data_IF_569818759291
#
_entry.id   IF_569818759291
#
_cell.length_a   1.000
_cell.length_b   1.000
_cell.length_c   1.000
_cell.angle_alpha   90.00
_cell.angle_beta   90.00
_cell.angle_gamma   90.00
#
_symmetry.space_group_name_H-M   'P 1'
#
loop_
_entity.id
_entity.type
_entity.pdbx_description
1 polymer ?
#
# COMPACT_ATOMS: atom_id res chain seq x y z
N UNK A 1 16.81 -11.31 -14.11
CA UNK A 1 16.27 -11.49 -13.70
C UNK A 1 15.07 -11.58 -15.44
N UNK A 2 13.75 -11.77 -14.98
CA UNK A 2 12.73 -11.97 -15.74
C UNK A 2 11.55 -11.15 -15.85
N UNK A 3 11.24 -10.55 -16.72
CA UNK A 3 9.83 -9.78 -17.00
C UNK A 3 8.60 -10.36 -17.30
N UNK A 4 7.50 -10.28 -16.75
CA UNK A 4 6.52 -11.18 -16.95
C UNK A 4 5.53 -9.72 -16.94
N UNK A 5 4.82 -9.43 -18.77
CA UNK A 5 3.99 -8.36 -18.67
C UNK A 5 2.33 -8.44 -18.38
N UNK A 6 1.97 -8.41 -17.45
CA UNK A 6 0.19 -8.07 -17.12
C UNK A 6 -0.13 -6.97 -16.49
N UNK A 7 -2.05 -6.75 -17.53
CA UNK A 7 -2.58 -5.81 -16.70
C UNK A 7 -2.82 -6.27 -15.41
N UNK A 8 -3.04 -6.25 -14.16
CA UNK A 8 -3.38 -6.56 -13.36
C UNK A 8 -4.98 -6.11 -12.75
N UNK A 9 -5.58 -4.95 -13.76
CA UNK A 9 -6.91 -4.73 -13.92
C UNK A 9 -7.90 -5.96 -14.35
N UNK A 10 -7.27 -6.21 -15.39
CA UNK A 10 -7.54 -7.73 -16.46
C UNK A 10 -8.63 -8.66 -15.35
N UNK A 11 -9.66 -9.68 -15.51
CA UNK A 11 -10.00 -10.61 -14.85
C UNK A 11 -8.97 -12.02 -14.96
N UNK A 12 -8.57 -12.69 -13.57
CA UNK A 12 -7.76 -13.47 -13.73
C UNK A 12 -6.03 -13.00 -14.51
N UNK A 13 -5.56 -12.06 -14.28
CA UNK A 13 -4.27 -11.65 -14.09
C UNK A 13 -3.70 -11.83 -13.23
N UNK A 14 -4.28 -11.93 -11.79
CA UNK A 14 -3.37 -12.44 -10.90
C UNK A 14 -2.85 -13.72 -10.38
N UNK A 15 -4.47 -14.81 -11.33
CA UNK A 15 -3.91 -16.35 -11.51
C UNK A 15 -2.96 -16.54 -12.76
N UNK A 16 -3.10 -16.29 -13.99
CA UNK A 16 -1.90 -16.47 -14.86
C UNK A 16 -0.89 -15.42 -14.86
N UNK A 17 -0.61 -14.56 -13.66
CA UNK A 17 1.04 -14.01 -13.21
C UNK A 17 1.01 -15.01 -12.36
N UNK A 18 0.66 -15.66 -11.59
CA UNK A 18 1.14 -16.64 -10.61
C UNK A 18 1.82 -17.84 -11.11
N UNK A 19 0.98 -18.15 -12.21
CA UNK A 19 1.26 -19.46 -13.27
C UNK A 19 2.42 -19.39 -14.07
N UNK A 20 2.41 -18.16 -14.25
CA UNK A 20 3.40 -17.61 -15.21
C UNK A 20 4.95 -17.56 -14.53
N UNK A 21 4.95 -17.10 -13.30
CA UNK A 21 6.13 -16.91 -12.19
C UNK A 21 6.57 -18.28 -11.89
N UNK A 22 5.54 -19.05 -12.01
CA UNK A 22 6.35 -20.38 -11.15
C UNK A 22 6.30 -20.29 -9.12
N UNK A 23 7.28 -21.28 -9.31
CA UNK A 23 7.85 -21.22 -7.50
C UNK A 23 7.94 -19.79 -7.36
N UNK A 24 7.80 -19.38 -6.24
CA UNK A 24 8.67 -17.86 -5.69
C UNK A 24 9.30 -18.24 -4.65
N UNK A 25 10.19 -17.86 -3.77
CA UNK A 25 10.06 -17.49 -2.57
C UNK A 25 10.14 -16.31 -1.53
N UNK A 26 9.93 -15.01 -2.71
CA UNK A 26 9.71 -14.21 -1.74
C UNK A 26 8.58 -13.08 -3.14
N UNK A 27 7.67 -13.46 -2.18
CA UNK A 27 6.52 -12.44 -3.06
C UNK A 27 6.17 -10.86 -2.54
N UNK A 28 6.69 -9.56 -3.26
CA UNK A 28 6.41 -8.41 -3.14
C UNK A 28 5.38 -7.77 -3.58
N UNK A 29 4.25 -7.52 -3.57
CA UNK A 29 2.74 -6.92 -3.82
C UNK A 29 2.79 -5.56 -3.78
N UNK A 30 3.78 -4.75 -4.77
CA UNK A 30 3.88 -3.46 -4.85
C UNK A 30 3.04 -2.69 -5.56
N UNK A 31 2.40 -3.14 -7.22
CA UNK A 31 1.70 -2.71 -8.35
C UNK A 31 0.19 -2.23 -6.83
N UNK A 32 -0.11 -1.05 -7.24
CA UNK A 32 -0.95 0.18 -6.89
C UNK A 32 -1.85 0.51 -7.88
N UNK A 33 -2.82 1.20 -8.04
CA UNK A 33 -3.81 2.40 -8.94
C UNK A 33 -3.47 3.43 -7.53
N UNK A 34 -3.25 4.81 -7.95
CA UNK A 34 -3.76 6.06 -7.00
C UNK A 34 -5.46 5.84 -7.04
N UNK A 35 -6.19 6.43 -5.66
CA UNK A 35 -7.15 6.29 -5.70
C UNK A 35 -7.72 7.32 -4.76
N UNK A 36 -6.53 8.91 -5.25
CA UNK A 36 -6.58 10.21 -4.01
C UNK A 36 -7.86 10.46 -5.02
N UNK A 37 -8.54 11.85 -3.97
CA UNK A 37 -10.14 12.64 -4.54
C UNK A 37 -11.35 12.30 -4.00
N UNK A 38 -11.91 13.45 -3.92
CA UNK A 38 -13.22 13.22 -3.76
C UNK A 38 -13.93 11.75 -3.96
N UNK A 39 -14.78 10.55 -3.15
CA UNK A 39 -14.64 9.78 -3.24
C UNK A 39 -16.61 10.18 -4.46
N UNK A 40 -17.19 11.17 -4.66
CA UNK A 40 -18.55 11.49 -4.91
C UNK A 40 -18.09 11.48 -6.64
N UNK A 41 -16.72 11.64 -6.84
CA UNK A 41 -16.42 11.81 -8.74
C UNK A 41 -15.83 10.46 -9.37
N UNK A 42 -16.09 9.72 -8.04
CA UNK A 42 -16.22 8.59 -8.74
C UNK A 42 -16.81 7.38 -9.43
N UNK A 43 -16.53 6.73 -10.61
CA UNK A 43 -17.86 6.27 -11.14
C UNK A 43 -17.88 5.02 -10.57
N UNK A 44 -18.51 3.53 -10.13
CA UNK A 44 -18.75 2.59 -9.93
C UNK A 44 -17.13 1.53 -10.09
N UNK A 45 -17.18 1.75 -11.66
CA UNK A 45 -15.94 0.86 -12.41
C UNK A 45 -14.73 1.52 -12.00
N UNK A 46 -14.04 2.71 -11.70
CA UNK A 46 -13.40 3.52 -11.28
C UNK A 46 -12.81 2.90 -9.53
N UNK A 47 -14.15 2.89 -9.02
CA UNK A 47 -14.06 1.93 -7.76
C UNK A 47 -13.81 0.48 -7.94
N UNK A 48 -14.31 -0.11 -8.59
CA UNK A 48 -13.88 -1.75 -8.91
C UNK A 48 -12.60 -2.02 -9.12
N UNK A 49 -12.21 -0.96 -10.37
CA UNK A 49 -11.34 -1.06 -10.45
C UNK A 49 -9.70 -0.29 -9.23
N UNK A 50 -9.70 0.23 -8.65
CA UNK A 50 -8.97 0.49 -7.56
C UNK A 50 -8.99 -0.42 -6.47
N UNK A 51 -10.59 -1.00 -5.80
CA UNK A 51 -10.48 -2.25 -4.91
C UNK A 51 -9.62 -3.59 -5.53
N UNK A 52 -10.15 -3.67 -6.55
CA UNK A 52 -9.67 -4.68 -7.58
C UNK A 52 -7.94 -4.82 -7.28
N UNK A 53 -7.24 -3.72 -7.89
CA UNK A 53 -5.87 -3.71 -8.48
C UNK A 53 -5.12 -3.43 -7.12
N UNK A 54 -5.48 -2.49 -6.00
CA UNK A 54 -4.81 -2.71 -4.78
C UNK A 54 -4.86 -3.17 -3.69
N UNK A 55 -5.92 -4.19 -3.44
CA UNK A 55 -6.61 -5.14 -2.51
C UNK A 55 -6.97 -6.40 -2.84
N UNK A 56 -7.70 -6.80 -3.73
CA UNK A 56 -8.01 -8.11 -4.28
C UNK A 56 -6.95 -8.61 -5.68
N UNK A 57 -6.25 -7.82 -5.78
CA UNK A 57 -4.65 -8.91 -6.62
C UNK A 57 -4.10 -8.93 -5.60
N UNK A 58 -3.37 -8.25 -4.35
CA UNK A 58 -2.79 -8.70 -3.49
C UNK A 58 -2.72 -9.77 -3.59
N UNK A 59 -4.52 -10.01 -2.74
CA UNK A 59 -4.92 -11.43 -2.43
C UNK A 59 -4.87 -12.46 -2.61
N UNK A 60 -5.28 -12.31 -3.95
CA UNK A 60 -5.19 -13.63 -4.90
C UNK A 60 -3.62 -13.83 -5.54
N UNK A 61 -2.51 -13.54 -5.25
CA UNK A 61 -1.51 -13.72 -5.06
C UNK A 61 -1.16 -14.17 -4.24
N UNK A 62 -1.13 -13.70 -3.00
CA UNK A 62 -0.41 -14.43 -2.00
C UNK A 62 -1.73 -15.86 -1.87
N UNK A 63 -2.75 -15.72 -1.89
CA UNK A 63 -3.69 -17.36 -2.04
C UNK A 63 -2.60 -17.92 -3.10
N UNK A 64 -2.65 -17.98 -4.22
CA UNK A 64 -1.49 -18.80 -5.28
C UNK A 64 -0.52 -19.18 -4.96
N UNK A 65 0.48 -18.41 -4.15
CA UNK A 65 2.04 -18.56 -4.11
C UNK A 65 2.14 -18.87 -2.59
N UNK A 66 1.18 -18.65 -1.37
CA UNK A 66 1.73 -18.90 -0.36
C UNK A 66 1.78 -20.33 -0.24
N UNK A 67 1.43 -21.07 -0.68
CA UNK A 67 1.03 -22.85 -0.86
C UNK A 67 2.26 -23.21 -1.13
N UNK A 68 2.74 -23.04 -2.09
CA UNK A 68 4.15 -23.55 -1.96
C UNK A 68 5.35 -23.15 -1.24
N UNK A 69 5.03 -22.38 -0.95
CA UNK A 69 6.26 -21.60 0.50
C UNK A 69 5.66 -22.58 1.70
N UNK A 70 4.83 -22.78 1.76
CA UNK A 70 4.52 -23.61 2.94
C UNK A 70 5.30 -25.49 2.91
N UNK A 71 4.40 -25.59 1.70
CA UNK A 71 5.22 -26.84 1.24
C UNK A 71 6.75 -26.90 1.71
N UNK A 72 7.32 -26.28 1.39
CA UNK A 72 8.90 -25.79 1.58
C UNK A 72 9.37 -25.61 2.78
N UNK A 73 8.28 -25.07 3.60
CA UNK A 73 8.83 -24.67 5.09
C UNK A 73 9.39 -23.04 4.83
N UNK A 74 9.65 -22.90 4.23
CA UNK A 74 10.29 -21.16 3.65
C UNK A 74 9.66 -20.32 2.47
N UNK A 75 9.39 -19.52 3.28
CA UNK A 75 9.19 -17.91 2.19
C UNK A 75 8.26 -16.82 2.70
N UNK A 76 8.46 -15.92 2.02
CA UNK A 76 7.84 -14.52 2.36
C UNK A 76 7.06 -13.60 1.72
N UNK A 77 6.02 -12.82 2.24
CA UNK A 77 4.97 -12.53 1.54
C UNK A 77 5.10 -11.09 2.76
N UNK A 78 5.00 -9.99 1.34
CA UNK A 78 5.11 -8.64 1.58
C UNK A 78 3.88 -7.94 0.45
N UNK A 79 3.36 -6.70 1.60
CA UNK A 79 2.73 -6.22 1.37
C UNK A 79 3.14 -4.71 1.13
N UNK A 80 2.74 -4.06 -0.02
CA UNK A 80 3.22 -2.52 0.08
C UNK A 80 1.80 -1.49 0.17
N UNK A 81 1.58 -1.53 2.00
CA UNK A 81 0.97 -0.28 2.18
C UNK A 81 0.75 1.22 1.80
N UNK A 82 0.28 1.71 3.13
CA UNK A 82 0.42 3.05 2.62
C UNK A 82 0.84 3.50 4.08
N UNK A 83 1.05 4.90 4.83
CA UNK A 83 0.69 5.41 6.07
C UNK A 83 -0.88 5.64 5.89
N UNK A 84 -1.26 5.73 4.74
CA UNK A 84 -3.12 5.96 4.27
C UNK A 84 -3.43 4.90 4.90
N UNK A 85 -2.74 3.64 5.39
CA UNK A 85 -3.40 2.54 5.61
C UNK A 85 -3.56 2.01 6.89
N UNK A 86 -2.79 3.51 7.90
CA UNK A 86 -2.70 3.25 9.02
C UNK A 86 -3.84 4.57 10.03
N UNK A 87 -3.83 5.57 8.82
CA UNK A 87 -4.54 6.85 9.02
C UNK A 87 -5.08 7.55 7.79
N UNK A 88 -6.33 7.98 7.66
CA UNK A 88 -7.29 8.48 6.72
C UNK A 88 -7.01 9.97 6.67
N UNK A 89 -6.71 10.29 5.58
CA UNK A 89 -7.15 12.29 5.29
C UNK A 89 -7.71 12.43 4.59
N UNK A 90 -8.69 13.45 4.63
CA UNK A 90 -9.23 14.18 3.45
C UNK A 90 -8.78 13.67 1.92
N UNK A 91 -9.55 13.29 1.12
CA UNK A 91 -9.95 13.40 -0.23
C UNK A 91 -8.70 11.84 -0.37
N UNK A 92 -8.70 10.68 0.65
CA UNK A 92 -8.11 9.45 0.13
C UNK A 92 -9.06 8.17 0.88
N UNK A 93 -10.79 8.96 1.00
CA UNK A 93 -11.29 7.53 1.51
C UNK A 93 -10.82 6.18 0.92
N UNK A 94 -11.01 5.92 -0.30
CA UNK A 94 -11.24 4.90 -1.31
C UNK A 94 -9.48 4.56 -1.14
N UNK A 95 -8.59 5.14 -1.51
CA UNK A 95 -7.50 4.65 -1.07
C UNK A 95 -7.05 4.06 0.22
N UNK A 96 -7.18 4.92 1.17
CA UNK A 96 -7.35 4.39 2.76
C UNK A 96 -7.92 2.95 2.77
N UNK A 97 -9.41 3.22 2.04
CA UNK A 97 -9.89 1.74 2.36
C UNK A 97 -9.27 0.81 2.12
N UNK A 98 -8.78 0.49 0.72
CA UNK A 98 -7.72 -0.59 0.46
C UNK A 98 -6.44 -0.93 1.00
N UNK A 99 -6.17 0.77 1.33
CA UNK A 99 -4.12 0.32 2.20
C UNK A 99 -5.15 -0.27 3.82
N UNK A 100 -5.81 0.64 4.07
CA UNK A 100 -6.63 -0.50 6.03
C UNK A 100 -6.54 -1.58 5.45
N UNK A 101 -7.90 -2.16 4.62
CA UNK A 101 -8.06 -4.03 3.83
C UNK A 101 -6.59 -4.30 4.09
N UNK A 102 -5.81 -4.32 2.97
CA UNK A 102 -4.42 -5.06 3.08
C UNK A 102 -3.86 -4.83 4.17
N UNK A 103 -3.86 -3.55 4.86
CA UNK A 103 -3.10 -3.95 6.36
C UNK A 103 -3.85 -5.16 6.90
N UNK A 104 -5.74 -5.44 7.09
CA UNK A 104 -5.96 -6.49 7.94
C UNK A 104 -5.58 -7.45 7.31
N UNK A 105 -5.59 -7.66 6.02
CA UNK A 105 -5.96 -8.64 5.35
C UNK A 105 -4.12 -9.72 5.63
N UNK A 106 -3.09 -8.69 5.78
CA UNK A 106 -1.81 -9.31 5.94
C UNK A 106 -1.67 -9.69 7.39
N UNK A 107 -2.04 -8.82 8.18
CA UNK A 107 -1.93 -9.35 9.92
C UNK A 107 -2.87 -10.60 9.98
N UNK A 108 -4.04 -10.92 9.35
CA UNK A 108 -4.72 -12.06 9.72
C UNK A 108 -3.85 -13.30 9.24
N UNK A 109 -3.06 -13.02 7.87
CA UNK A 109 -2.67 -14.02 6.53
C UNK A 109 -1.57 -14.19 7.79
N UNK A 110 -0.81 -13.62 8.12
CA UNK A 110 0.86 -13.54 9.42
C UNK A 110 0.02 -14.84 10.11
N UNK A 111 -0.96 -14.05 11.07
CA UNK A 111 -1.21 -15.86 11.92
C UNK A 111 -1.98 -16.58 11.61
N UNK A 112 -2.98 -17.35 10.39
CA UNK A 112 -2.87 -17.97 9.31
C UNK A 112 -1.46 -19.24 9.33
N UNK A 113 -0.81 -18.38 8.60
CA UNK A 113 0.77 -18.93 8.63
C UNK A 113 1.52 -19.07 9.54
N UNK A 114 1.36 -18.75 10.73
CA UNK A 114 2.06 -19.19 12.18
C UNK A 114 2.38 -20.36 12.32
N UNK A 115 4.14 -20.74 12.00
CA UNK A 115 4.45 -22.32 12.64
C UNK A 115 4.62 -22.63 11.33
N UNK A 116 4.48 -22.14 9.81
CA UNK A 116 4.56 -22.71 8.66
C UNK A 116 6.07 -22.43 8.14
N UNK A 117 6.77 -21.86 8.24
CA UNK A 117 7.82 -20.63 7.67
C UNK A 117 8.01 -20.21 6.99
N UNK A 118 6.73 -19.54 7.04
CA UNK A 118 6.63 -18.68 5.82
C UNK A 118 6.16 -17.11 7.01
N UNK A 119 6.85 -16.02 6.31
CA UNK A 119 7.02 -14.71 7.30
C UNK A 119 6.09 -14.00 6.11
N UNK A 120 5.05 -12.66 6.91
CA UNK A 120 4.38 -11.75 6.42
C UNK A 120 4.74 -10.59 6.87
N UNK A 121 4.36 -9.79 6.19
CA UNK A 121 5.37 -7.96 6.54
C UNK A 121 4.66 -7.06 5.83
N UNK A 122 3.91 -5.94 6.22
CA UNK A 122 3.26 -4.74 5.22
C UNK A 122 4.52 -3.86 5.74
N UNK A 123 4.84 -3.27 4.90
CA UNK A 123 5.17 -2.10 4.53
C UNK A 123 4.21 -0.80 4.45
N UNK A 124 4.36 0.40 5.01
CA UNK A 124 4.15 1.50 5.39
C UNK A 124 4.66 3.15 4.62
N UNK A 125 4.88 2.91 3.36
CA UNK A 125 5.60 4.22 3.22
C UNK A 125 4.62 5.53 3.18
N UNK A 126 5.46 6.75 3.97
CA UNK A 126 5.00 8.05 3.61
C UNK A 126 4.84 8.98 2.40
N UNK A 127 5.42 10.04 2.30
CA UNK A 127 5.84 10.42 0.99
C UNK A 127 7.09 10.31 0.06
N UNK A 128 6.98 9.25 -1.09
CA UNK A 128 8.09 8.62 -1.79
C UNK A 128 8.52 9.96 -2.67
N UNK A 129 9.45 10.49 -2.73
CA UNK A 129 10.02 11.43 -3.58
C UNK A 129 10.90 10.25 -4.71
N UNK A 130 11.34 11.35 -5.79
CA UNK A 130 11.85 10.81 -6.76
C UNK A 130 11.55 9.55 -7.67
N UNK A 131 10.28 9.40 -6.94
CA UNK A 131 10.05 7.48 -8.01
C UNK A 131 8.21 8.06 -7.42
N UNK A 132 7.15 7.17 -8.02
CA UNK A 132 5.98 6.23 -7.94
C UNK A 132 4.47 7.67 -7.79
N UNK A 133 3.89 7.37 -7.64
CA UNK A 133 2.74 8.05 -7.25
C UNK A 133 2.61 9.27 -6.59
N UNK A 134 3.12 9.22 -5.86
CA UNK A 134 3.16 10.84 -5.00
C UNK A 134 4.30 11.52 -5.95
N UNK A 135 5.42 11.26 -6.63
CA UNK A 135 6.31 11.90 -7.52
C UNK A 135 5.28 12.62 -8.78
N UNK A 136 4.80 11.72 -9.32
CA UNK A 136 4.14 11.60 -10.36
C UNK A 136 2.79 12.65 -10.20
N UNK A 137 2.43 13.01 -8.97
CA UNK A 137 1.51 14.47 -9.17
C UNK A 137 1.90 15.55 -8.93
N UNK A 138 3.07 15.55 -9.20
CA UNK A 138 3.95 17.55 -8.72
C UNK A 138 3.58 17.95 -7.67
N UNK A 139 2.93 17.70 -6.71
CA UNK A 139 2.29 17.94 -5.40
C UNK A 139 3.69 18.76 -4.67
N UNK A 140 3.55 19.50 -4.46
CA UNK A 140 4.81 20.42 -3.39
C UNK A 140 4.56 19.92 -1.92
N UNK A 141 4.93 19.50 -1.11
CA UNK A 141 4.63 19.31 -0.08
C UNK A 141 5.10 20.74 0.74
N UNK A 142 4.68 21.37 2.33
CA UNK A 142 5.55 22.30 3.18
C UNK A 142 7.16 21.66 3.27
N UNK A 143 7.96 22.19 3.54
CA UNK A 143 9.27 21.98 4.07
C UNK A 143 9.34 21.05 5.17
N UNK A 144 8.48 20.87 6.10
CA UNK A 144 8.53 20.96 7.53
C UNK A 144 7.79 19.25 7.17
N UNK A 145 7.19 18.64 6.22
CA UNK A 145 6.57 17.50 5.58
C UNK A 145 8.04 16.53 5.18
N UNK A 146 8.39 15.81 6.01
CA UNK A 146 9.65 15.05 4.98
C UNK A 146 9.28 13.63 3.97
N UNK A 147 9.87 13.49 3.32
CA UNK A 147 9.93 12.67 2.39
C UNK A 147 11.31 11.17 2.57
N UNK A 148 10.50 10.08 1.94
CA UNK A 148 11.96 9.28 1.72
C UNK A 148 11.98 9.10 0.33
N UNK A 149 12.89 7.91 -0.13
CA UNK A 149 13.43 8.10 -1.08
C UNK A 149 13.10 6.52 -1.54
N UNK A 150 13.29 5.93 -2.68
CA UNK A 150 12.45 4.29 -3.24
C UNK A 150 13.70 3.93 -2.12
N UNK A 151 14.83 4.17 -2.19
CA UNK A 151 15.94 3.16 -1.35
C UNK A 151 15.76 2.97 -0.01
N UNK A 152 14.97 4.12 0.90
CA UNK A 152 14.92 3.76 2.01
C UNK A 152 13.81 2.80 2.03
N UNK A 153 12.78 2.89 1.27
CA UNK A 153 11.63 2.00 1.33
C UNK A 153 12.06 0.55 0.74
N UNK A 154 12.93 0.17 -0.56
CA UNK A 154 13.69 -0.72 -0.77
C UNK A 154 14.38 -2.04 0.63
N UNK A 155 15.44 -1.01 1.30
CA UNK A 155 15.91 -1.54 2.10
C UNK A 155 15.20 -1.47 3.53
N UNK A 156 14.31 -1.01 3.66
CA UNK A 156 13.49 -1.53 4.88
C UNK A 156 12.28 -2.69 4.77
N UNK A 157 12.09 -2.18 3.64
CA UNK A 157 11.34 -4.14 2.93
C UNK A 157 12.61 -4.95 3.14
N UNK A 158 13.68 -5.24 2.92
CA UNK A 158 14.61 -6.31 2.73
C UNK A 158 14.79 -6.81 4.42
N UNK A 159 15.08 -5.23 4.97
CA UNK A 159 14.96 -5.60 6.36
C UNK A 159 13.53 -5.91 7.19
N UNK A 160 12.67 -5.77 6.35
CA UNK A 160 11.37 -6.42 7.08
C UNK A 160 11.44 -7.82 7.11
N UNK A 161 12.16 -8.46 5.56
CA UNK A 161 12.02 -9.65 4.85
C UNK A 161 12.88 -10.41 5.88
N UNK A 162 14.44 -9.89 6.03
CA UNK A 162 15.24 -10.40 7.65
C UNK A 162 15.20 -10.68 8.48
N UNK A 163 14.02 -9.79 9.45
CA UNK A 163 14.01 -10.19 10.51
C UNK A 163 12.07 -10.47 10.82
N UNK A 164 11.82 -10.74 9.85
CA UNK A 164 10.44 -11.37 9.56
C UNK A 164 9.46 -10.16 10.58
N UNK A 165 9.52 -8.99 10.43
CA UNK A 165 8.71 -7.86 11.17
C UNK A 165 7.52 -7.89 10.33
N UNK A 166 6.35 -8.17 11.14
CA UNK A 166 5.13 -7.85 10.53
C UNK A 166 4.35 -6.86 9.98
N UNK A 167 5.14 -5.26 10.87
CA UNK A 167 4.99 -4.16 10.20
C UNK A 167 6.04 -2.80 10.35
N UNK A 168 6.07 -2.34 9.04
CA UNK A 168 7.41 -1.46 9.08
C UNK A 168 7.51 -0.19 8.90
N UNK A 169 6.87 1.01 9.36
CA UNK A 169 6.73 2.16 8.81
C UNK A 169 8.46 3.18 8.07
N UNK A 170 8.05 3.56 6.93
CA UNK A 170 8.89 4.12 6.19
C UNK A 170 8.39 5.52 5.91
N UNK A 171 8.74 6.04 6.78
CA UNK A 171 8.45 7.72 7.00
C UNK A 171 9.42 8.69 8.18
N UNK A 172 8.94 9.97 7.42
CA UNK A 172 9.80 10.98 9.31
C UNK A 172 8.87 10.26 10.37
N UNK A 173 9.70 10.43 11.04
CA UNK A 173 9.35 10.22 12.44
C UNK A 173 7.75 11.09 12.73
N UNK A 174 7.77 12.34 12.31
CA UNK A 174 6.57 13.26 12.79
C UNK A 174 5.25 12.43 12.08
N UNK A 175 5.37 12.35 11.35
CA UNK A 175 4.47 11.51 9.99
C UNK A 175 3.96 9.96 10.59
N UNK A 176 4.83 9.69 11.23
CA UNK A 176 5.27 7.84 11.77
C UNK A 176 4.13 8.26 12.99
N UNK A 177 4.36 9.60 14.30
CA UNK A 177 4.06 9.32 15.30
C UNK A 177 2.30 10.26 14.90
N UNK A 178 2.46 10.61 13.86
CA UNK A 178 0.56 11.70 13.69
C UNK A 178 -0.13 10.37 13.13
N UNK A 179 0.35 9.29 12.28
CA UNK A 179 -0.41 7.95 12.05
C UNK A 179 -0.64 7.03 13.28
N UNK A 180 0.21 7.01 13.92
CA UNK A 180 -0.13 6.17 15.08
C UNK A 180 -0.86 6.71 16.12
N UNK A 181 -0.90 8.56 16.55
CA UNK A 181 -1.83 8.62 17.19
C UNK A 181 -3.10 8.80 16.59
N UNK A 182 -3.45 9.53 15.18
CA UNK A 182 -4.57 9.09 14.60
C UNK A 182 -5.33 7.64 14.64
N UNK A 183 -4.48 6.75 14.61
CA UNK A 183 -5.04 4.98 14.54
C UNK A 183 -5.73 5.31 16.08
N UNK A 184 -5.04 5.84 16.89
CA UNK A 184 -5.50 5.34 18.38
C UNK A 184 -6.89 6.69 18.68
N UNK A 185 -6.46 7.74 18.23
CA UNK A 185 -7.69 8.36 18.32
C UNK A 185 -8.62 9.53 17.25
N UNK A 186 -8.93 8.79 16.33
CA UNK A 186 -9.27 9.15 15.10
C UNK A 186 -9.99 10.68 14.95
N UNK A 187 -10.67 10.71 15.74
CA UNK A 187 -11.92 11.81 15.89
C UNK A 187 -10.56 12.91 16.72
N UNK A 188 -9.89 13.11 17.64
CA UNK A 188 -8.95 14.22 17.86
C UNK A 188 -8.12 14.85 16.64
N UNK A 189 -7.52 13.45 16.25
CA UNK A 189 -6.58 13.58 14.70
C UNK A 189 -7.29 14.41 13.68
N UNK A 190 -8.75 13.67 13.32
CA UNK A 190 -9.24 14.61 12.13
C UNK A 190 -9.71 16.30 12.72
N UNK A 191 -10.07 16.81 13.82
CA UNK A 191 -10.09 17.65 14.59
C UNK A 191 -8.64 18.69 14.58
N UNK A 192 -7.56 17.94 14.85
CA UNK A 192 -6.18 18.79 14.14
C UNK A 192 -6.25 18.98 13.42
N UNK A 193 -5.90 18.10 12.66
CA UNK A 193 -5.99 18.38 11.10
C UNK A 193 -7.13 18.99 10.13
N UNK A 194 -8.15 19.73 10.96
CA UNK A 194 -8.93 20.31 10.27
C UNK A 194 -8.12 21.52 10.80
N UNK A 195 -7.67 21.97 11.98
CA UNK A 195 -7.67 22.99 12.70
C UNK A 195 -6.16 23.73 11.88
N UNK A 196 -5.35 22.79 11.66
CA UNK A 196 -3.50 22.83 10.61
C UNK A 196 -4.43 23.30 9.58
N UNK A 197 -5.22 23.12 8.53
CA UNK A 197 -5.31 23.31 7.55
C UNK A 197 -5.21 21.79 6.71
N UNK A 198 -4.66 20.93 6.74
CA UNK A 198 -4.24 19.81 6.15
C UNK A 198 -4.91 19.64 5.21
N UNK A 199 -6.19 19.62 5.37
CA UNK A 199 -7.39 19.48 3.82
C UNK A 199 -6.98 20.15 2.70
N UNK A 200 -6.27 21.33 2.59
CA UNK A 200 -5.58 21.97 2.05
C UNK A 200 -4.67 21.27 0.71
N UNK A 201 -3.71 20.78 1.46
CA UNK A 201 -2.62 19.69 0.92
C UNK A 201 -3.18 18.66 0.31
N UNK A 202 -4.75 17.87 1.19
CA UNK A 202 -4.71 16.43 0.12
C UNK A 202 -5.97 16.89 -0.96
N UNK A 203 -6.75 18.09 -0.95
CA UNK A 203 -7.70 18.49 -1.90
C UNK A 203 -6.57 18.89 -2.93
N UNK A 204 -5.32 19.40 -2.84
CA UNK A 204 -4.53 19.73 -3.83
C UNK A 204 -3.90 18.49 -4.87
N UNK A 205 -3.91 17.40 -4.05
CA UNK A 205 -3.39 15.67 -4.23
C UNK A 205 -4.57 15.55 -5.39
N UNK A 206 -5.57 15.48 -4.49
CA UNK A 206 -6.39 14.76 -5.32
C UNK A 206 -7.15 15.65 -7.04
N UNK A 207 -6.93 17.18 -6.99
CA UNK A 207 -7.32 17.96 -7.97
C UNK A 207 -6.43 17.48 -9.08
N UNK A 208 -5.15 16.92 -9.10
CA UNK A 208 -4.39 16.29 -10.01
C UNK A 208 -4.99 15.97 -10.97
N UNK A 209 -4.98 16.08 -12.23
CA UNK A 209 -6.01 15.69 -13.83
C UNK A 209 -5.13 13.99 -13.54
N UNK A 210 -3.45 13.84 -13.19
CA UNK A 210 -2.89 12.84 -13.94
C UNK A 210 -3.37 11.64 -12.56
N UNK A 211 -4.33 11.56 -11.91
CA UNK A 211 -4.86 10.61 -10.93
C UNK A 211 -6.03 10.48 -11.52
N UNK A 212 -6.92 10.65 -12.47
CA UNK A 212 -8.15 10.65 -13.16
C UNK A 212 -8.27 9.93 -14.47
N UNK A 213 -7.30 10.11 -15.26
CA UNK A 213 -6.62 10.11 -16.33
C UNK A 213 -6.15 8.99 -17.04
N UNK A 214 -5.70 8.11 -16.16
CA UNK A 214 -4.99 6.50 -16.44
C UNK A 214 -6.63 5.46 -16.38
N UNK A 215 -6.98 5.42 -17.57
CA UNK A 215 -8.01 4.66 -17.50
C UNK A 215 -7.24 3.13 -17.72
#
# INVERSE_FOLDING_TARGET
GRAIVADLSEPGAAAALAEQAGPVDVLIANAALPASGPVLEYTPEQIDRSVGVNLTVPIQLARALAPGMVERGAGHVVFMSSLSGKAATPGTSLYSATKFGLRGFASGLRQDLHGTGVGVSTVFPGFVRDAGMFHDTGTRLPKWVGTVSPGDVAESTLRAIEHDRAETDVAPFGLRAGSAFASLFPEAAARLARRLGSDVVSRRMGSSEAHRSRR
#
